data_IF_083418421783
#
_entry.id   IF_083418421783
#
_cell.length_a   1.000
_cell.length_b   1.000
_cell.length_c   1.000
_cell.angle_alpha   90.00
_cell.angle_beta   90.00
_cell.angle_gamma   90.00
#
_symmetry.space_group_name_H-M   'P 1'
#
loop_
_entity.id
_entity.type
_entity.pdbx_description
1 polymer ?
#
# COMPACT_ATOMS: atom_id res chain seq x y z
N UNK A 1 7.54 -2.92 -15.62
CA UNK A 1 7.12 -1.36 -15.96
C UNK A 1 5.79 -0.92 -16.76
N UNK A 2 5.08 -1.40 -16.84
CA UNK A 2 3.97 -1.88 -18.07
C UNK A 2 2.77 -0.89 -16.90
N UNK A 3 2.94 -1.46 -16.05
CA UNK A 3 1.64 -0.03 -14.86
C UNK A 3 2.29 1.48 -15.41
N UNK A 4 3.24 1.93 -15.24
CA UNK A 4 3.61 3.12 -15.21
C UNK A 4 3.20 3.87 -16.67
N UNK A 5 3.69 2.67 -17.62
CA UNK A 5 3.34 3.38 -18.74
C UNK A 5 1.62 3.19 -19.21
N UNK A 6 0.65 2.85 -18.63
CA UNK A 6 -0.44 2.44 -18.60
C UNK A 6 -1.21 3.92 -18.06
N UNK A 7 -0.68 4.67 -17.49
CA UNK A 7 -1.00 5.60 -16.39
C UNK A 7 -0.17 6.93 -16.74
N UNK A 8 0.61 6.85 -18.27
CA UNK A 8 1.41 7.91 -18.58
C UNK A 8 2.19 8.35 -17.98
N UNK A 9 3.30 7.70 -16.95
CA UNK A 9 4.01 7.78 -15.94
C UNK A 9 5.38 7.10 -16.27
N UNK A 10 6.49 7.94 -15.61
CA UNK A 10 7.63 7.51 -16.40
C UNK A 10 8.56 6.49 -15.03
N UNK A 11 8.10 6.59 -13.54
CA UNK A 11 8.99 6.50 -12.33
C UNK A 11 7.98 5.81 -11.37
N UNK A 12 8.42 4.85 -11.21
CA UNK A 12 8.03 4.72 -9.83
C UNK A 12 9.20 4.27 -8.68
N UNK A 13 8.88 4.72 -7.75
CA UNK A 13 9.31 4.54 -6.34
C UNK A 13 9.01 3.65 -5.36
N UNK A 14 10.35 2.69 -5.51
CA UNK A 14 10.23 1.82 -4.30
C UNK A 14 11.13 1.95 -3.00
N UNK A 15 11.04 2.09 -2.45
CA UNK A 15 11.92 2.40 -0.82
C UNK A 15 13.19 1.49 -0.94
N UNK A 16 13.14 -0.08 -0.83
CA UNK A 16 14.00 -1.10 -0.84
C UNK A 16 15.01 -0.84 -2.22
N UNK A 17 14.12 -0.70 -3.32
CA UNK A 17 15.38 -0.11 -4.42
C UNK A 17 16.24 1.07 -4.95
N UNK A 18 15.25 2.26 -4.02
CA UNK A 18 15.35 3.56 -4.18
C UNK A 18 16.41 4.03 -3.27
N UNK A 19 16.25 3.61 -2.32
CA UNK A 19 17.27 3.89 -0.59
C UNK A 19 18.42 2.84 -1.34
N UNK A 20 19.54 3.55 -0.67
CA UNK A 20 21.13 3.07 -0.89
C UNK A 20 20.99 2.20 0.71
N UNK A 21 20.86 0.76 0.61
CA UNK A 21 20.58 0.24 1.85
C UNK A 21 21.53 0.16 2.46
N UNK A 22 22.90 0.11 2.35
CA UNK A 22 24.45 -0.25 2.46
C UNK A 22 24.77 1.10 3.35
N UNK A 23 25.04 2.11 3.01
CA UNK A 23 25.78 3.42 3.20
C UNK A 23 24.55 4.21 4.18
N UNK A 24 24.94 4.59 5.49
CA UNK A 24 24.29 5.05 6.81
C UNK A 24 24.03 6.01 6.55
N UNK A 25 24.92 7.20 5.78
CA UNK A 25 25.22 8.39 5.80
C UNK A 25 23.87 8.82 4.28
N UNK A 26 23.68 8.38 3.27
CA UNK A 26 22.96 8.23 2.21
C UNK A 26 21.76 7.88 2.65
N UNK A 27 21.50 6.89 3.38
CA UNK A 27 20.30 6.40 4.03
C UNK A 27 19.28 7.82 4.47
N UNK A 28 20.22 7.94 5.73
CA UNK A 28 19.59 8.94 6.24
C UNK A 28 19.46 10.24 5.64
N UNK A 29 19.49 11.02 4.49
CA UNK A 29 19.40 11.32 4.06
C UNK A 29 18.21 11.53 3.23
N UNK A 30 18.55 10.40 2.52
CA UNK A 30 16.71 9.92 1.75
C UNK A 30 15.67 9.32 2.65
N UNK A 31 15.97 8.74 3.70
CA UNK A 31 14.41 8.74 4.66
C UNK A 31 13.86 10.04 5.22
N UNK A 32 14.84 10.88 5.21
CA UNK A 32 14.42 12.59 5.69
C UNK A 32 13.62 12.55 4.55
N UNK A 33 14.35 12.62 3.49
CA UNK A 33 13.49 13.19 2.10
C UNK A 33 12.14 12.41 1.50
N UNK A 34 11.85 11.23 2.46
CA UNK A 34 10.69 10.33 1.74
C UNK A 34 9.51 11.52 1.62
N UNK A 35 9.54 12.08 2.63
CA UNK A 35 7.92 13.36 2.92
C UNK A 35 8.19 13.98 1.71
N UNK A 36 8.57 14.25 0.96
CA UNK A 36 9.15 14.90 -0.53
C UNK A 36 8.67 13.93 -1.43
N UNK A 37 9.19 12.68 -1.43
CA UNK A 37 8.59 11.67 -2.47
C UNK A 37 7.14 11.33 -2.48
N UNK A 38 6.38 11.16 -1.08
CA UNK A 38 5.28 10.87 -1.22
C UNK A 38 4.01 12.15 -1.55
N UNK A 39 4.37 13.62 -0.80
CA UNK A 39 4.15 14.37 -1.13
C UNK A 39 4.19 14.84 -2.94
N UNK A 40 5.07 14.62 -3.24
CA UNK A 40 4.94 14.65 -5.04
C UNK A 40 4.69 13.59 -6.00
N UNK A 41 4.43 12.84 -5.66
CA UNK A 41 3.87 11.28 -5.80
C UNK A 41 2.50 11.41 -6.68
N UNK A 42 1.90 10.99 -7.94
CA UNK A 42 0.74 11.15 -8.21
C UNK A 42 0.11 10.24 -7.76
N UNK A 43 0.13 8.92 -7.04
CA UNK A 43 -0.70 8.28 -6.22
C UNK A 43 0.63 7.27 -5.53
N UNK A 44 0.31 6.68 -4.11
CA UNK A 44 0.97 6.40 -3.38
C UNK A 44 -0.14 4.92 -3.64
N UNK A 45 1.02 3.60 -3.90
CA UNK A 45 0.49 2.29 -3.66
C UNK A 45 0.08 1.66 -2.80
N UNK A 46 -0.98 1.15 -1.82
CA UNK A 46 -0.78 0.94 -0.16
C UNK A 46 -1.34 -0.61 -0.08
N UNK A 47 -0.19 -1.78 0.01
CA UNK A 47 -0.65 -2.81 -0.17
C UNK A 47 -1.16 -3.56 0.90
N UNK A 48 -2.39 -2.87 1.53
CA UNK A 48 -2.94 -3.14 3.31
C UNK A 48 -2.99 -4.02 3.19
N UNK A 49 -3.72 -5.32 2.54
CA UNK A 49 -3.90 -6.61 2.93
C UNK A 49 -2.67 -7.58 2.82
N UNK A 50 -1.92 -6.89 2.89
CA UNK A 50 -0.33 -7.68 2.74
C UNK A 50 0.51 -7.70 4.11
N UNK A 51 0.54 -9.25 4.47
CA UNK A 51 1.41 -8.62 5.92
C UNK A 51 2.74 -8.88 5.82
N UNK A 52 3.56 -9.18 4.16
CA UNK A 52 4.89 -9.11 4.01
C UNK A 52 5.19 -8.74 1.98
N UNK A 53 5.89 -8.35 1.78
CA UNK A 53 6.22 -8.52 0.40
C UNK A 53 6.20 -9.51 -0.37
N UNK A 54 6.35 -10.97 -0.09
CA UNK A 54 6.16 -11.76 -0.56
C UNK A 54 4.53 -12.00 -1.03
N UNK A 55 3.57 -11.61 -0.14
CA UNK A 55 1.89 -12.09 -0.60
C UNK A 55 1.88 -11.21 -1.72
N UNK A 56 2.10 -10.32 -2.44
CA UNK A 56 2.06 -9.18 -3.07
C UNK A 56 0.59 -8.77 -3.18
N UNK A 57 -0.17 -8.06 -3.80
CA UNK A 57 -1.39 -7.49 -4.26
C UNK A 57 -2.29 -8.76 -4.82
N UNK A 58 -3.58 -8.16 -4.43
CA UNK A 58 -4.75 -9.25 -5.26
C UNK A 58 -5.27 -8.37 -5.78
N UNK A 59 -6.22 -8.66 -6.69
CA UNK A 59 -7.12 -8.16 -7.69
C UNK A 59 -6.70 -7.41 -8.68
N UNK A 60 -5.84 -7.96 -9.22
CA UNK A 60 -5.18 -7.92 -10.92
C UNK A 60 -4.94 -9.00 -11.35
N UNK A 61 -6.53 -8.51 -12.65
CA UNK A 61 -6.84 -9.72 -13.40
C UNK A 61 -5.77 -10.24 -14.22
N UNK A 62 -5.64 -11.56 -14.35
CA UNK A 62 -4.39 -11.66 -15.31
C UNK A 62 -2.90 -11.96 -15.01
N UNK A 63 -2.51 -11.29 -13.60
CA UNK A 63 -1.44 -10.95 -12.83
C UNK A 63 -1.59 -11.64 -11.29
N UNK A 64 -2.35 -11.56 -10.71
CA UNK A 64 -2.19 -11.52 -9.60
C UNK A 64 -3.76 -12.62 -8.83
N UNK A 65 -3.66 -13.26 -7.44
CA UNK A 65 -4.67 -14.21 -7.36
C UNK A 65 -5.61 -13.02 -6.91
N UNK A 66 -7.24 -13.63 -7.35
CA UNK A 66 -8.46 -12.71 -6.93
C UNK A 66 -8.63 -12.53 -5.50
N UNK A 67 -9.62 -11.44 -5.45
CA UNK A 67 -9.80 -10.92 -3.81
C UNK A 67 -10.66 -12.11 -3.02
N UNK A 68 -10.21 -12.39 -1.71
CA UNK A 68 -10.73 -13.11 -0.86
C UNK A 68 -11.64 -12.95 -1.04
N UNK A 69 -12.94 -13.63 -0.36
CA UNK A 69 -14.01 -13.51 -0.08
C UNK A 69 -14.43 -12.91 1.21
N UNK A 70 -15.12 -11.63 1.23
CA UNK A 70 -15.14 -11.66 2.69
C UNK A 70 -15.18 -13.11 3.81
N UNK A 71 -14.62 -12.87 4.88
CA UNK A 71 -14.96 -14.16 6.16
C UNK A 71 -15.95 -14.21 6.12
N UNK A 72 -16.78 -15.52 5.93
CA UNK A 72 -17.97 -15.62 6.21
C UNK A 72 -18.31 -15.98 7.76
N UNK A 73 -17.36 -16.50 8.74
CA UNK A 73 -17.83 -16.15 10.34
C UNK A 73 -17.79 -14.64 10.64
N UNK A 74 -17.13 -13.91 9.78
CA UNK A 74 -17.52 -12.04 11.19
C UNK A 74 -18.98 -11.81 9.75
N UNK A 75 -19.28 -11.91 8.30
CA UNK A 75 -20.69 -11.88 8.55
C UNK A 75 -21.74 -12.40 8.94
N UNK A 76 -21.96 -13.61 9.57
CA UNK A 76 -22.93 -14.05 10.29
C UNK A 76 -23.69 -13.73 11.57
N UNK A 77 -21.98 -13.27 12.11
CA UNK A 77 -22.55 -12.79 13.24
C UNK A 77 -22.51 -11.62 14.07
N UNK A 78 -22.55 -10.77 12.86
CA UNK A 78 -22.58 -9.12 13.35
C UNK A 78 -23.47 -8.53 12.32
N UNK A 79 -24.14 -8.51 11.69
CA UNK A 79 -24.68 -8.34 10.53
C UNK A 79 -23.58 -7.08 9.88
N UNK A 80 -22.67 -7.61 9.49
CA UNK A 80 -21.77 -6.62 9.38
C UNK A 80 -21.99 -5.78 7.61
N UNK A 81 -22.75 -4.48 7.62
CA UNK A 81 -22.27 -3.26 6.76
C UNK A 81 -20.59 -3.43 6.11
N UNK A 82 -20.69 -3.41 5.01
CA UNK A 82 -19.08 -3.74 4.37
C UNK A 82 -18.21 -2.50 5.05
N UNK A 83 -17.60 -2.96 5.93
CA UNK A 83 -16.42 -1.93 6.52
C UNK A 83 -16.03 -0.80 5.81
N UNK A 84 -16.46 0.09 6.86
CA UNK A 84 -15.94 0.86 6.37
C UNK A 84 -14.34 1.24 6.10
N UNK A 85 -13.67 2.40 5.14
CA UNK A 85 -12.04 2.34 4.61
C UNK A 85 -11.50 2.54 5.88
N UNK A 86 -11.85 3.91 7.05
CA UNK A 86 -11.17 3.85 8.22
C UNK A 86 -10.54 2.57 8.86
N UNK A 87 -12.11 1.87 9.13
CA UNK A 87 -11.87 0.20 9.82
C UNK A 87 -11.03 -0.30 9.05
N UNK A 88 -11.14 -0.80 7.56
CA UNK A 88 -10.33 -1.97 7.02
C UNK A 88 -8.53 -0.96 6.72
N UNK A 89 -8.28 0.40 6.83
CA UNK A 89 -7.53 0.81 7.29
C UNK A 89 -6.27 0.23 8.63
N UNK A 90 -7.36 0.85 9.39
CA UNK A 90 -7.13 0.81 11.20
C UNK A 90 -6.57 -0.93 11.21
N UNK A 91 -7.52 -2.01 10.80
CA UNK A 91 -7.42 -3.30 11.29
C UNK A 91 -5.84 -4.34 10.29
N UNK A 92 -5.72 -3.33 8.90
CA UNK A 92 -4.51 -4.23 8.28
C UNK A 92 -3.37 -4.30 9.06
N UNK A 93 -2.60 -4.79 8.67
CA UNK A 93 -1.23 -5.60 8.96
C UNK A 93 -0.56 -4.22 8.29
N UNK A 94 -0.49 -3.12 7.15
CA UNK A 94 0.27 -2.24 6.80
C UNK A 94 0.05 -1.03 7.93
N UNK A 95 -1.22 -0.84 8.56
CA UNK A 95 -0.96 0.35 9.61
C UNK A 95 -0.04 -0.40 10.91
N UNK A 96 0.20 -1.11 11.21
CA UNK A 96 0.80 -1.67 12.85
C UNK A 96 2.43 -1.28 11.98
N UNK A 97 2.82 -1.01 10.68
CA UNK A 97 4.51 -0.36 9.90
C UNK A 97 4.90 0.85 10.80
N UNK A 98 6.01 0.81 11.22
CA UNK A 98 6.88 1.98 11.22
C UNK A 98 6.62 3.49 10.23
N UNK A 99 6.53 2.86 9.15
CA UNK A 99 6.38 4.03 7.91
C UNK A 99 5.21 4.41 7.42
N UNK A 100 4.10 3.79 7.49
CA UNK A 100 2.79 3.68 7.80
C UNK A 100 2.45 5.09 7.70
N UNK A 101 2.49 6.18 8.84
CA UNK A 101 2.26 7.27 8.97
C UNK A 101 2.45 8.30 7.95
N UNK A 102 4.60 8.20 7.17
CA UNK A 102 4.91 8.63 6.39
C UNK A 102 3.67 8.60 5.05
N UNK A 103 3.98 6.99 4.57
CA UNK A 103 2.91 6.99 3.43
C UNK A 103 1.59 7.71 3.67
N UNK A 104 0.96 7.49 4.72
CA UNK A 104 -0.31 8.21 4.93
C UNK A 104 -0.44 9.95 4.31
N UNK A 105 0.47 10.36 5.64
CA UNK A 105 0.19 11.47 6.03
C UNK A 105 0.83 12.37 4.59
N UNK A 106 1.77 12.29 3.89
CA UNK A 106 2.32 12.76 3.39
C UNK A 106 1.82 12.52 1.78
N UNK A 107 1.25 11.77 1.36
CA UNK A 107 0.41 11.35 -0.14
C UNK A 107 -0.79 12.22 0.02
N UNK A 108 -0.72 12.62 -1.36
CA UNK A 108 -2.21 13.26 -1.58
C UNK A 108 -3.31 12.28 -2.05
N UNK A 109 -2.97 11.32 -2.80
CA UNK A 109 -3.65 10.13 -3.36
C UNK A 109 -2.80 8.98 -2.88
N UNK A 110 -3.77 7.75 -2.36
CA UNK A 110 -3.75 6.68 -1.92
C UNK A 110 -4.36 5.71 -2.53
N UNK A 111 -3.94 4.40 -2.85
CA UNK A 111 -4.27 3.54 -3.90
C UNK A 111 -4.52 2.38 -2.39
N UNK A 112 -5.57 1.82 -1.95
CA UNK A 112 -5.46 0.93 -0.96
C UNK A 112 -5.85 -0.28 -1.57
N UNK A 113 -4.38 -1.29 -1.57
CA UNK A 113 -4.93 -2.87 -1.45
C UNK A 113 -5.72 -3.65 -0.33
N UNK A 114 -6.87 -3.88 -0.15
CA UNK A 114 -6.95 -5.01 0.66
C UNK A 114 -7.41 -6.15 0.50
N UNK A 115 -7.65 -7.36 1.65
CA UNK A 115 -7.56 -8.83 0.49
C UNK A 115 -8.69 -8.83 0.13
N UNK A 116 -10.22 -8.35 -0.11
CA UNK A 116 -11.32 -8.21 -0.31
C UNK A 116 -11.87 -7.01 -1.33
N UNK A 117 -10.76 -6.17 -1.65
CA UNK A 117 -11.36 -4.95 -2.61
C UNK A 117 -9.70 -3.95 -2.30
N UNK A 118 -10.10 -3.31 -2.95
CA UNK A 118 -9.52 -2.44 -3.64
C UNK A 118 -10.55 -0.24 -3.15
N UNK A 119 -9.74 0.54 -2.34
CA UNK A 119 -10.30 1.43 -2.26
C UNK A 119 -9.39 2.46 -2.22
#
# INVERSE_FOLDING_TARGET
MECVSLIGKRYLWVDRFCIVQHDHASKQVQIHDMAFVYGNAYFTIVAAGASNAREGLRGIEGVSEGFLSPDPVYHNRYNIEELDHDQLISSSPWNGRGWSLQELVFSQRCLFFHKSNVT
#
